data_IF_259834704764
#
_entry.id   IF_259834704764
#
_cell.length_a   1.000
_cell.length_b   1.000
_cell.length_c   1.000
_cell.angle_alpha   90.00
_cell.angle_beta   90.00
_cell.angle_gamma   90.00
#
_symmetry.space_group_name_H-M   'P 1'
#
loop_
_entity.id
_entity.type
_entity.pdbx_description
1 polymer ?
#
# COMPACT_ATOMS: atom_id res chain seq x y z
N UNK A 1 29.46 -5.72 8.69
CA UNK A 1 28.43 -5.51 9.38
C UNK A 1 28.71 -5.20 11.19
N UNK A 2 29.90 -6.57 11.50
CA UNK A 2 30.33 -5.73 13.04
C UNK A 2 30.83 -4.71 13.24
N UNK A 3 31.46 -4.50 12.53
CA UNK A 3 32.23 -2.60 12.69
C UNK A 3 31.21 -1.78 12.27
N UNK A 4 29.94 -1.66 11.61
CA UNK A 4 29.34 -1.17 12.09
C UNK A 4 28.33 -1.28 13.13
N UNK A 5 28.02 -1.98 13.56
CA UNK A 5 27.48 -2.08 14.92
C UNK A 5 28.03 -1.95 16.15
N UNK A 6 29.98 -2.30 16.03
CA UNK A 6 30.51 -1.73 17.13
C UNK A 6 30.31 0.05 17.19
N UNK A 7 30.46 0.92 16.23
CA UNK A 7 30.42 1.72 15.63
C UNK A 7 29.09 2.64 16.32
N UNK A 8 28.40 1.63 16.04
CA UNK A 8 26.86 2.40 16.52
C UNK A 8 26.81 2.49 17.89
N UNK A 9 27.08 1.04 18.62
CA UNK A 9 26.72 1.33 19.98
C UNK A 9 27.75 1.98 21.04
N UNK A 10 29.12 2.61 20.23
CA UNK A 10 29.52 3.11 21.16
C UNK A 10 29.18 4.41 20.83
N UNK A 11 28.10 5.07 19.80
CA UNK A 11 27.57 6.08 19.67
C UNK A 11 26.72 6.25 20.35
N UNK A 12 25.85 5.47 20.76
CA UNK A 12 24.94 5.36 21.70
C UNK A 12 24.28 5.99 22.86
N UNK A 13 24.53 7.11 23.16
CA UNK A 13 24.45 7.50 24.65
C UNK A 13 22.77 6.52 25.54
N UNK A 14 22.83 6.39 26.89
CA UNK A 14 21.57 6.26 27.22
C UNK A 14 20.06 6.67 26.55
N UNK A 15 20.30 7.78 26.13
CA UNK A 15 18.58 8.50 25.65
C UNK A 15 18.09 7.51 24.26
N UNK A 16 19.18 7.20 23.67
CA UNK A 16 18.93 6.45 22.37
C UNK A 16 18.82 4.80 22.80
N UNK A 17 19.06 4.28 23.69
CA UNK A 17 18.95 3.20 23.92
C UNK A 17 17.40 3.17 24.91
N UNK A 18 16.84 3.78 25.30
CA UNK A 18 15.66 3.90 25.86
C UNK A 18 15.07 3.82 24.54
N UNK A 19 14.55 4.73 23.86
CA UNK A 19 14.23 5.27 22.37
C UNK A 19 14.44 4.23 21.53
N UNK A 20 15.33 3.50 21.44
CA UNK A 20 15.64 1.67 20.81
C UNK A 20 14.75 0.99 21.21
N UNK A 21 15.08 0.97 22.61
CA UNK A 21 13.97 -0.25 23.39
C UNK A 21 12.29 0.09 22.90
N UNK A 22 11.95 1.41 23.55
CA UNK A 22 10.32 1.58 23.08
C UNK A 22 9.94 1.53 21.18
N UNK A 23 10.56 1.67 20.60
CA UNK A 23 10.67 1.32 19.34
C UNK A 23 10.71 -0.26 18.90
N UNK A 24 11.34 -1.19 19.53
CA UNK A 24 11.86 -2.32 19.45
C UNK A 24 10.57 -3.07 19.82
N UNK A 25 9.89 -2.62 21.05
CA UNK A 25 8.35 -2.92 21.64
C UNK A 25 7.02 -2.67 20.90
N UNK A 26 6.89 -1.49 20.47
CA UNK A 26 6.25 -0.94 19.41
C UNK A 26 6.64 -1.89 18.65
N UNK A 27 7.38 -2.15 17.71
CA UNK A 27 7.79 -3.00 16.43
C UNK A 27 6.84 -4.36 16.71
N UNK A 28 7.61 -4.78 17.72
CA UNK A 28 6.94 -5.91 17.73
C UNK A 28 5.83 -6.59 18.25
N UNK A 29 4.82 -5.71 19.28
CA UNK A 29 3.66 -5.32 19.60
C UNK A 29 2.92 -5.04 18.05
N UNK A 30 3.09 -4.26 17.14
CA UNK A 30 2.79 -3.84 15.58
C UNK A 30 2.59 -5.14 14.96
N UNK A 31 3.83 -6.18 14.92
CA UNK A 31 3.82 -7.83 14.29
C UNK A 31 2.72 -8.17 14.96
N UNK A 32 2.55 -8.68 16.48
CA UNK A 32 1.76 -9.25 17.01
C UNK A 32 0.12 -8.79 16.44
N UNK A 33 -0.09 -7.44 16.69
CA UNK A 33 -1.43 -7.07 15.86
C UNK A 33 -1.55 -7.47 15.05
N UNK A 34 -0.53 -7.23 13.79
CA UNK A 34 -0.70 -8.01 12.46
C UNK A 34 -0.93 -9.39 12.46
N UNK A 35 -0.63 -10.58 12.58
CA UNK A 35 -0.79 -11.35 12.90
C UNK A 35 -1.64 -12.10 13.10
N UNK A 36 -2.22 -11.36 14.99
CA UNK A 36 -3.66 -11.51 15.50
C UNK A 36 -4.79 -11.10 14.08
N UNK A 37 -4.88 -10.26 13.29
CA UNK A 37 -5.81 -9.87 12.72
C UNK A 37 -5.40 -10.80 11.54
N UNK A 38 -4.66 -11.50 11.22
CA UNK A 38 -4.79 -12.56 9.81
C UNK A 38 -4.75 -13.62 10.39
N UNK A 39 -4.69 -13.95 11.23
CA UNK A 39 -5.23 -15.13 11.86
C UNK A 39 -6.98 -15.21 12.28
N UNK A 40 -7.51 -14.09 12.72
CA UNK A 40 -9.15 -13.69 13.00
C UNK A 40 -9.66 -13.48 11.41
N UNK A 41 -8.54 -12.95 10.67
CA UNK A 41 -9.84 -12.95 9.32
C UNK A 41 -10.29 -13.92 8.32
N UNK A 42 -8.65 -15.18 8.63
CA UNK A 42 -8.78 -16.54 8.29
C UNK A 42 -10.16 -16.88 9.13
N UNK A 43 -10.13 -16.79 10.48
CA UNK A 43 -11.38 -17.23 11.45
C UNK A 43 -12.54 -16.87 10.88
N UNK A 44 -12.52 -15.59 10.60
CA UNK A 44 -13.76 -14.78 10.03
C UNK A 44 -14.11 -15.29 8.60
N UNK A 45 -13.21 -15.69 7.97
CA UNK A 45 -13.48 -15.75 6.48
C UNK A 45 -14.90 -16.42 6.20
N UNK A 46 -15.09 -17.47 6.94
CA UNK A 46 -16.56 -18.25 6.48
C UNK A 46 -17.72 -17.69 6.68
N UNK A 47 -17.79 -16.54 7.69
CA UNK A 47 -18.74 -15.62 8.08
C UNK A 47 -18.32 -14.45 7.23
N UNK A 48 -17.70 -14.23 6.51
CA UNK A 48 -17.29 -12.98 5.95
C UNK A 48 -18.07 -13.37 4.11
N UNK A 49 -17.60 -14.68 4.08
CA UNK A 49 -17.79 -15.51 2.37
C UNK A 49 -19.39 -15.79 2.65
N UNK A 50 -19.95 -16.45 3.56
CA UNK A 50 -21.63 -16.89 3.82
C UNK A 50 -22.37 -15.42 4.38
N UNK A 51 -22.94 -15.14 3.03
CA UNK A 51 -23.49 -13.42 3.34
C UNK A 51 -24.73 -13.99 2.89
N UNK A 52 -25.57 -14.99 2.35
CA UNK A 52 -26.70 -15.05 2.07
C UNK A 52 -27.59 -14.64 3.06
N UNK A 53 -28.04 -15.50 3.92
CA UNK A 53 -28.94 -15.29 5.24
C UNK A 53 -28.98 -13.90 5.89
N UNK A 54 -27.67 -13.20 6.06
CA UNK A 54 -27.31 -12.08 6.62
C UNK A 54 -27.83 -11.17 5.56
N UNK A 55 -27.78 -10.99 4.26
CA UNK A 55 -28.16 -9.77 3.18
C UNK A 55 -29.66 -10.34 3.23
N UNK A 56 -30.31 -11.28 3.39
CA UNK A 56 -31.66 -12.02 3.16
C UNK A 56 -32.15 -11.09 4.26
N UNK A 57 -31.84 -11.23 5.78
CA UNK A 57 -32.21 -10.19 7.09
C UNK A 57 -32.18 -8.81 7.01
N UNK A 58 -31.32 -8.32 6.08
CA UNK A 58 -31.16 -7.16 6.00
C UNK A 58 -32.37 -6.55 4.64
N UNK A 59 -32.57 -7.33 3.99
CA UNK A 59 -33.53 -6.94 3.05
C UNK A 59 -34.43 -6.85 3.47
N UNK A 60 -35.14 -8.00 4.66
CA UNK A 60 -36.23 -8.00 5.45
C UNK A 60 -36.85 -6.72 6.52
N UNK A 61 -35.41 -6.25 6.91
CA UNK A 61 -35.47 -4.98 7.94
C UNK A 61 -35.57 -3.74 7.06
N UNK A 62 -34.90 -3.26 6.07
CA UNK A 62 -34.52 -1.80 5.51
C UNK A 62 -35.20 -1.81 4.16
N UNK A 63 -35.89 -3.36 3.38
CA UNK A 63 -36.19 -2.75 2.25
C UNK A 63 -35.48 -3.86 1.18
N UNK A 64 -36.01 -3.13 -0.08
CA UNK A 64 -35.70 -4.14 -1.16
C UNK A 64 -33.73 -3.66 -1.15
N UNK A 65 -32.84 -4.57 -1.30
CA UNK A 65 -31.36 -4.03 -1.61
C UNK A 65 -31.46 -4.46 -3.53
N UNK A 66 -30.65 -3.21 -4.29
CA UNK A 66 -30.19 -3.33 -4.83
C UNK A 66 -29.17 -4.81 -5.80
N UNK A 67 -30.10 -4.96 -7.00
CA UNK A 67 -29.40 -6.31 -7.39
C UNK A 67 -28.01 -6.62 -7.65
N UNK A 68 -27.64 -5.41 -7.79
CA UNK A 68 -25.67 -5.54 -7.74
C UNK A 68 -25.32 -5.94 -6.64
N UNK A 69 -25.51 -5.83 -5.39
CA UNK A 69 -25.14 -6.06 -4.07
C UNK A 69 -25.10 -7.56 -3.52
N UNK A 70 -26.13 -8.27 -4.30
CA UNK A 70 -25.84 -9.87 -4.09
C UNK A 70 -24.94 -10.75 -5.18
N UNK A 71 -23.90 -9.76 -5.59
CA UNK A 71 -22.72 -10.32 -6.11
C UNK A 71 -21.83 -10.85 -5.02
N UNK A 72 -20.64 -12.13 -5.28
CA UNK A 72 -20.43 -13.09 -4.45
C UNK A 72 -19.19 -11.86 -3.78
N UNK A 73 -18.30 -10.95 -4.20
CA UNK A 73 -17.57 -10.00 -4.48
C UNK A 73 -18.09 -9.10 -3.67
N UNK A 74 -19.39 -8.57 -3.09
CA UNK A 74 -19.82 -7.86 -2.51
C UNK A 74 -20.13 -8.11 -1.12
N UNK A 75 -19.25 -8.20 -0.07
CA UNK A 75 -19.01 -8.03 1.44
C UNK A 75 -19.54 -7.15 2.41
N UNK A 76 -21.03 -7.42 3.16
CA UNK A 76 -20.68 -7.00 4.06
C UNK A 76 -20.40 -7.23 5.45
N UNK A 77 -19.76 -6.14 6.25
CA UNK A 77 -19.07 -6.53 7.74
C UNK A 77 -20.78 -7.17 8.43
N UNK A 78 -20.48 -8.26 8.51
CA UNK A 78 -21.28 -8.94 9.58
C UNK A 78 -21.34 -8.90 10.82
N UNK A 79 -22.27 -7.70 11.46
CA UNK A 79 -22.13 -7.36 13.01
C UNK A 79 -22.71 -8.50 14.37
N UNK A 80 -23.05 -9.30 13.50
CA UNK A 80 -23.48 -9.75 14.76
C UNK A 80 -22.80 -11.23 15.22
N UNK A 81 -21.90 -11.49 14.11
CA UNK A 81 -20.45 -12.35 14.72
C UNK A 81 -19.77 -11.64 15.10
N UNK A 82 -19.42 -12.19 17.26
CA UNK A 82 -18.74 -11.66 17.83
C UNK A 82 -16.87 -11.81 17.14
N UNK A 83 -16.73 -13.07 16.81
CA UNK A 83 -15.67 -13.02 15.51
C UNK A 83 -15.34 -11.78 14.87
N UNK A 84 -16.14 -11.63 13.76
CA UNK A 84 -15.66 -10.48 13.23
C UNK A 84 -16.02 -9.31 13.44
N UNK A 85 -16.66 -8.92 15.05
CA UNK A 85 -16.63 -7.78 15.54
C UNK A 85 -15.38 -7.45 16.34
N UNK A 86 -14.55 -8.37 16.46
CA UNK A 86 -13.22 -8.62 17.50
C UNK A 86 -12.20 -8.50 16.49
N UNK A 87 -12.50 -9.05 15.41
CA UNK A 87 -11.42 -8.75 14.05
C UNK A 87 -11.47 -7.54 13.32
N UNK A 88 -13.04 -6.49 13.35
CA UNK A 88 -13.01 -5.36 13.31
C UNK A 88 -12.28 -4.09 14.49
N UNK A 89 -12.67 -4.50 15.42
CA UNK A 89 -12.27 -3.78 16.66
C UNK A 89 -10.48 -3.97 16.78
N UNK A 90 -9.87 -4.98 16.97
CA UNK A 90 -8.35 -5.42 16.32
C UNK A 90 -7.55 -4.85 15.44
N UNK A 91 -8.06 -4.68 14.39
CA UNK A 91 -8.02 -3.66 12.95
C UNK A 91 -8.27 -2.48 13.28
N UNK A 92 -9.29 -1.71 13.77
CA UNK A 92 -9.36 -0.25 13.61
C UNK A 92 -7.88 0.16 14.89
N UNK A 93 -7.64 -0.82 16.05
CA UNK A 93 -6.66 0.03 17.05
C UNK A 93 -5.07 -0.32 16.35
N UNK A 94 -4.95 -1.16 15.49
CA UNK A 94 -3.96 -1.15 14.71
C UNK A 94 -3.69 -0.23 14.03
N UNK A 95 -4.38 0.97 13.18
CA UNK A 95 -3.78 1.89 12.60
C UNK A 95 -3.08 2.91 13.18
N UNK A 96 -4.04 3.62 14.41
CA UNK A 96 -2.89 4.53 14.95
C UNK A 96 -1.93 4.10 15.75
N UNK A 97 -1.67 2.72 16.14
CA UNK A 97 -0.47 2.66 16.62
C UNK A 97 0.70 2.15 15.37
N UNK A 98 0.42 2.03 14.05
CA UNK A 98 1.60 1.77 12.80
C UNK A 98 1.33 3.74 12.50
N UNK A 99 0.72 4.25 12.60
CA UNK A 99 1.18 5.85 12.72
C UNK A 99 2.31 6.40 14.14
N UNK A 100 2.06 5.86 14.84
CA UNK A 100 2.59 6.32 16.36
C UNK A 100 4.17 5.50 15.70
N UNK A 101 4.53 4.20 15.59
CA UNK A 101 5.17 3.55 14.77
C UNK A 101 6.10 4.24 13.90
N UNK A 102 5.35 4.99 12.52
CA UNK A 102 6.00 5.71 11.99
C UNK A 102 7.09 6.89 11.82
N UNK A 103 6.23 7.34 12.68
CA UNK A 103 6.48 8.66 13.61
C UNK A 103 7.85 8.62 14.48
N UNK A 104 7.91 7.59 15.39
CA UNK A 104 8.46 7.08 15.79
C UNK A 104 10.57 6.69 15.17
N UNK A 105 9.83 5.56 14.03
CA UNK A 105 11.10 5.55 13.65
C UNK A 105 11.87 6.61 12.09
N UNK A 106 11.31 7.64 11.49
CA UNK A 106 11.03 9.10 11.49
C UNK A 106 12.35 9.51 12.37
N UNK A 107 11.63 10.08 13.51
CA UNK A 107 12.31 10.82 14.42
C UNK A 107 13.72 10.05 14.70
N UNK A 108 13.55 8.70 15.16
CA UNK A 108 14.70 7.86 15.40
C UNK A 108 16.02 7.82 14.43
N UNK A 109 15.88 8.25 13.34
CA UNK A 109 16.23 7.62 11.64
C UNK A 109 16.99 9.02 11.74
N UNK A 110 16.15 10.49 11.74
CA UNK A 110 16.61 11.64 11.98
C UNK A 110 17.79 12.08 12.94
N UNK A 111 18.02 11.42 13.97
CA UNK A 111 18.52 11.41 15.26
C UNK A 111 19.88 10.74 14.63
N UNK A 112 19.79 9.80 14.74
CA UNK A 112 20.40 8.94 13.72
C UNK A 112 21.92 9.53 13.03
N UNK A 113 21.13 9.96 12.18
CA UNK A 113 21.75 10.69 11.36
C UNK A 113 22.57 11.77 11.07
N UNK A 114 21.96 12.65 12.05
CA UNK A 114 22.98 13.84 13.02
C UNK A 114 23.53 12.98 14.19
N UNK A 115 24.10 12.33 14.54
CA UNK A 115 24.86 11.94 15.65
C UNK A 115 26.16 10.75 14.47
N UNK A 116 25.72 10.32 13.46
CA UNK A 116 26.52 10.30 12.53
C UNK A 116 27.11 10.75 11.87
N UNK A 117 26.90 12.44 11.71
CA UNK A 117 27.08 13.10 11.23
C UNK A 117 28.17 13.47 10.81
N UNK A 118 28.89 13.43 12.41
CA UNK A 118 30.30 13.79 12.51
C UNK A 118 31.27 12.35 12.50
N UNK A 119 31.04 11.43 12.41
CA UNK A 119 31.95 10.20 12.23
C UNK A 119 32.32 9.59 10.82
N UNK A 120 30.74 10.00 9.61
CA UNK A 120 31.01 9.62 8.31
C UNK A 120 31.63 10.55 7.26
N UNK A 121 31.28 9.87 6.14
CA UNK A 121 31.80 11.26 5.02
C UNK A 121 30.67 11.75 4.56
N UNK A 122 30.83 13.40 4.17
CA UNK A 122 29.42 14.16 3.54
C UNK A 122 28.64 13.18 2.47
N UNK A 123 29.34 12.64 1.60
CA UNK A 123 29.07 11.81 0.40
C UNK A 123 28.65 10.68 0.98
N UNK A 124 28.54 9.87 2.38
CA UNK A 124 27.77 8.17 2.30
C UNK A 124 26.80 9.50 3.27
N UNK A 125 26.81 10.25 4.10
CA UNK A 125 25.61 11.04 4.54
C UNK A 125 24.38 11.59 3.93
N UNK A 126 24.70 12.01 2.76
CA UNK A 126 23.65 12.34 1.65
C UNK A 126 23.14 11.27 0.73
N UNK A 127 23.94 10.77 0.99
CA UNK A 127 23.76 8.80 -0.04
C UNK A 127 22.14 8.36 1.07
N UNK A 128 22.72 8.11 2.44
CA UNK A 128 22.01 7.35 3.60
C UNK A 128 20.10 8.59 3.77
N UNK A 129 20.73 10.04 3.63
CA UNK A 129 19.54 10.66 3.72
C UNK A 129 18.75 10.50 2.88
N UNK A 130 18.69 10.52 1.60
CA UNK A 130 18.07 10.65 -0.11
C UNK A 130 17.44 9.09 0.37
N UNK A 131 17.99 8.28 0.78
CA UNK A 131 17.38 7.05 1.05
C UNK A 131 16.40 6.76 1.56
N UNK A 132 16.52 7.52 2.88
CA UNK A 132 15.56 7.39 4.30
C UNK A 132 14.53 8.58 3.45
N UNK A 133 14.81 9.29 2.62
CA UNK A 133 13.86 10.28 2.26
C UNK A 133 12.67 9.70 1.64
N UNK A 134 13.63 8.62 0.60
CA UNK A 134 12.32 7.91 -0.06
C UNK A 134 11.62 6.79 0.39
N UNK A 135 12.30 6.64 1.27
CA UNK A 135 11.36 5.36 2.09
C UNK A 135 10.44 6.09 3.13
N UNK A 136 10.32 7.19 3.85
CA UNK A 136 9.57 7.91 4.69
C UNK A 136 8.51 8.66 3.29
N UNK A 137 8.54 8.85 2.30
CA UNK A 137 7.56 9.25 0.99
C UNK A 137 7.09 7.88 0.92
N UNK A 138 7.57 6.62 0.29
CA UNK A 138 6.85 5.59 0.35
C UNK A 138 5.74 4.77 0.97
N UNK A 139 6.32 5.06 2.49
CA UNK A 139 5.83 5.02 3.48
C UNK A 139 4.49 5.93 3.80
N UNK A 140 4.60 6.75 3.87
CA UNK A 140 3.71 8.27 3.58
C UNK A 140 2.73 7.72 3.14
N UNK A 141 2.90 7.56 1.58
CA UNK A 141 2.18 7.09 0.78
C UNK A 141 0.67 5.96 1.34
N UNK A 142 1.44 4.87 2.03
CA UNK A 142 0.76 4.26 2.31
C UNK A 142 0.27 4.37 3.58
N UNK A 143 0.21 5.10 4.52
CA UNK A 143 -0.79 5.92 5.87
C UNK A 143 -1.22 6.57 5.06
N UNK A 144 -1.28 7.62 4.11
CA UNK A 144 -2.26 8.22 4.03
C UNK A 144 -3.62 7.49 3.08
N UNK A 145 -2.66 7.11 2.15
CA UNK A 145 -3.44 6.47 1.32
C UNK A 145 -4.67 5.26 1.79
N UNK A 146 -4.21 4.23 2.50
CA UNK A 146 -4.64 2.72 3.73
C UNK A 146 -5.52 3.66 4.61
N UNK A 147 -4.54 4.29 5.80
CA UNK A 147 -5.14 4.51 6.33
C UNK A 147 -5.99 5.67 7.08
N UNK A 148 -6.60 6.63 6.09
CA UNK A 148 -7.44 7.82 6.09
C UNK A 148 -8.63 6.89 5.43
N UNK A 149 -8.68 5.84 4.24
CA UNK A 149 -9.92 5.24 3.87
C UNK A 149 -10.01 4.72 5.18
N UNK A 150 -9.58 3.37 5.38
CA UNK A 150 -10.07 2.58 6.73
C UNK A 150 -10.04 3.59 8.16
N UNK A 151 -9.62 4.43 8.45
CA UNK A 151 -10.09 5.73 9.57
C UNK A 151 -11.47 5.92 9.46
N UNK A 152 -12.13 6.53 8.26
CA UNK A 152 -13.31 6.86 7.72
C UNK A 152 -14.15 6.16 7.98
N UNK A 153 -13.85 4.61 7.39
CA UNK A 153 -14.50 3.27 7.42
C UNK A 153 -14.87 2.94 8.83
N UNK A 154 -13.70 3.50 9.71
CA UNK A 154 -13.75 2.53 11.08
C UNK A 154 -14.63 3.25 12.02
N UNK A 155 -14.89 5.38 11.79
CA UNK A 155 -15.20 6.24 12.41
C UNK A 155 -16.80 5.95 12.36
N UNK A 156 -16.95 5.71 10.51
CA UNK A 156 -18.42 5.63 10.25
C UNK A 156 -18.94 4.46 10.90
N UNK A 157 -18.42 3.32 11.29
CA UNK A 157 -18.55 1.98 11.88
C UNK A 157 -18.82 2.16 13.64
N UNK A 158 -17.94 2.79 14.02
CA UNK A 158 -17.90 3.27 15.86
C UNK A 158 -19.26 3.98 15.86
N UNK A 159 -19.79 5.20 14.61
CA UNK A 159 -19.95 6.39 15.10
C UNK A 159 -22.01 5.18 14.81
N UNK A 160 -22.42 4.42 14.00
CA UNK A 160 -23.63 4.03 13.67
C UNK A 160 -24.22 2.95 14.94
N UNK A 161 -22.93 2.44 15.14
CA UNK A 161 -23.51 1.74 16.28
C UNK A 161 -24.12 1.89 17.58
N UNK A 162 -23.85 2.86 17.77
CA UNK A 162 -24.40 3.72 19.20
C UNK A 162 -25.53 4.58 18.83
N UNK A 163 -25.69 4.59 17.96
CA UNK A 163 -27.29 5.49 17.13
C UNK A 163 -28.63 4.61 17.46
N UNK A 164 -28.29 3.22 18.06
CA UNK A 164 -29.59 2.49 18.68
C UNK A 164 -30.08 3.13 20.25
N UNK A 165 -28.84 3.24 21.05
CA UNK A 165 -28.50 3.79 22.37
C UNK A 165 -28.45 4.72 22.82
N UNK A 166 -27.43 5.92 22.42
CA UNK A 166 -26.77 6.86 23.13
C UNK A 166 -26.15 7.91 21.89
N UNK A 167 -26.83 9.20 21.76
CA UNK A 167 -26.03 10.38 21.43
C UNK A 167 -26.68 11.33 20.44
N UNK A 168 -27.76 11.94 20.66
CA UNK A 168 -28.41 12.99 19.98
C UNK A 168 -27.67 14.24 19.77
N UNK A 169 -26.36 14.41 20.29
CA UNK A 169 -26.22 16.14 20.36
C UNK A 169 -24.74 16.16 18.63
N UNK A 170 -24.57 15.40 17.91
CA UNK A 170 -23.68 15.75 17.26
C UNK A 170 -24.06 16.07 15.42
N UNK A 171 -24.53 17.49 15.04
CA UNK A 171 -24.77 18.19 14.15
C UNK A 171 -24.29 17.67 13.37
N UNK A 172 -22.71 18.17 13.54
CA UNK A 172 -21.59 18.20 12.69
C UNK A 172 -21.25 16.34 11.68
N UNK A 173 -21.92 15.42 12.78
CA UNK A 173 -21.45 14.03 11.85
C UNK A 173 -22.51 13.88 10.98
N UNK A 174 -23.47 14.24 10.59
CA UNK A 174 -25.32 13.90 9.11
C UNK A 174 -24.32 14.46 8.00
N UNK A 175 -23.35 15.63 8.25
CA UNK A 175 -22.46 16.22 6.80
C UNK A 175 -21.12 14.76 6.37
N UNK A 176 -20.63 13.91 7.36
CA UNK A 176 -20.33 13.05 6.99
C UNK A 176 -19.96 12.02 6.62
N UNK A 177 -21.40 11.43 6.95
CA UNK A 177 -22.21 10.17 6.85
C UNK A 177 -22.81 10.28 4.99
N UNK A 178 -22.97 11.29 4.73
CA UNK A 178 -23.32 12.04 3.37
C UNK A 178 -22.49 12.03 2.42
N UNK A 179 -21.22 12.53 2.68
CA UNK A 179 -20.05 12.32 2.07
C UNK A 179 -19.72 11.09 1.49
N UNK A 180 -19.93 10.15 3.10
CA UNK A 180 -19.23 8.70 2.65
C UNK A 180 -20.13 8.01 1.73
N UNK A 181 -21.63 7.85 1.51
CA UNK A 181 -22.22 7.82 0.50
C UNK A 181 -21.88 8.08 -0.96
N UNK A 182 -21.16 9.44 -1.32
CA UNK A 182 -20.91 9.44 -2.46
C UNK A 182 -19.46 9.51 -2.96
N UNK A 183 -18.58 9.20 -1.72
CA UNK A 183 -16.82 9.21 -1.93
C UNK A 183 -16.43 7.63 -1.52
N UNK A 184 -17.52 7.05 -1.85
CA UNK A 184 -17.20 5.15 -1.20
C UNK A 184 -16.01 5.16 -2.64
N UNK A 185 -16.57 5.43 -3.78
CA UNK A 185 -15.77 4.76 -5.07
C UNK A 185 -14.09 5.30 -5.04
N UNK A 186 -14.01 6.96 -4.15
CA UNK A 186 -12.72 7.12 -4.00
C UNK A 186 -12.23 6.73 -3.45
N UNK A 187 -12.35 6.38 -2.15
CA UNK A 187 -11.98 5.65 -0.93
C UNK A 187 -11.28 4.15 -1.12
N UNK A 188 -12.40 3.46 -1.98
CA UNK A 188 -11.79 2.55 -2.63
C UNK A 188 -10.55 2.31 -3.72
N UNK A 189 -11.03 3.76 -4.69
CA UNK A 189 -9.96 3.76 -5.76
C UNK A 189 -8.21 3.91 -5.10
N UNK A 190 -8.49 5.04 -3.68
CA UNK A 190 -7.29 5.05 -2.99
C UNK A 190 -7.00 3.88 -2.48
N UNK A 191 -7.46 3.29 -1.93
CA UNK A 191 -6.99 1.76 -1.39
C UNK A 191 -6.59 0.88 -2.31
N UNK A 192 -7.06 0.93 -3.47
CA UNK A 192 -6.69 -0.03 -4.87
C UNK A 192 -5.33 0.57 -5.46
N UNK A 193 -5.27 1.59 -5.61
CA UNK A 193 -3.99 2.35 -6.35
C UNK A 193 -2.74 3.06 -5.72
N UNK A 194 -2.36 2.64 -3.90
CA UNK A 194 -1.66 2.79 -3.01
C UNK A 194 -0.32 2.13 -3.32
N UNK A 195 -0.91 0.97 -4.00
CA UNK A 195 0.72 0.14 -4.22
C UNK A 195 1.46 0.48 -5.46
N UNK A 196 0.80 1.37 -6.55
CA UNK A 196 1.08 1.77 -7.59
C UNK A 196 1.65 2.93 -7.47
N UNK A 197 1.21 3.52 -6.99
CA UNK A 197 1.57 5.28 -5.95
C UNK A 197 3.07 4.87 -5.49
N UNK A 198 2.89 4.17 -4.46
CA UNK A 198 3.96 3.99 -3.24
C UNK A 198 5.08 3.36 -4.10
N UNK A 199 5.22 2.89 -5.71
CA UNK A 199 6.24 2.24 -5.76
C UNK A 199 6.60 3.34 -6.73
N UNK A 200 6.03 4.09 -7.46
CA UNK A 200 6.29 5.56 -8.26
C UNK A 200 6.81 6.83 -7.66
N UNK A 201 6.35 6.79 -5.99
CA UNK A 201 6.73 7.88 -5.30
C UNK A 201 8.46 7.24 -4.70
N UNK A 202 8.61 5.83 -4.65
CA UNK A 202 9.77 4.97 -4.24
C UNK A 202 11.39 5.26 -5.64
N UNK A 203 10.64 5.15 -6.60
CA UNK A 203 11.60 4.81 -7.88
C UNK A 203 11.69 6.48 -8.38
N UNK A 204 10.90 7.72 -8.37
CA UNK A 204 11.25 9.11 -8.67
C UNK A 204 12.26 9.77 -7.11
N UNK A 205 12.20 9.44 -6.19
CA UNK A 205 12.56 9.60 -4.99
C UNK A 205 13.97 9.23 -4.90
N UNK A 206 14.22 8.23 -5.52
CA UNK A 206 15.36 7.76 -5.12
C UNK A 206 16.39 7.92 -6.73
N UNK A 207 17.21 8.59 -6.95
CA UNK A 207 18.47 8.80 -7.84
C UNK A 207 19.08 7.70 -8.90
N UNK A 208 19.82 6.30 -7.72
CA UNK A 208 20.15 5.25 -8.06
C UNK A 208 18.93 4.66 -8.90
N UNK A 209 17.77 4.35 -8.34
CA UNK A 209 16.67 3.53 -8.30
C UNK A 209 16.07 4.33 -10.01
N UNK A 210 16.15 5.67 -10.15
CA UNK A 210 15.89 6.45 -11.13
C UNK A 210 16.58 5.72 -12.27
N UNK A 211 17.91 6.20 -11.92
CA UNK A 211 18.67 6.08 -13.00
C UNK A 211 19.09 4.56 -13.48
N UNK A 212 18.49 3.52 -12.58
CA UNK A 212 18.68 1.87 -13.15
C UNK A 212 17.26 1.69 -13.99
N UNK A 213 15.96 2.45 -13.62
CA UNK A 213 15.07 2.54 -14.25
C UNK A 213 14.42 3.15 -15.54
N UNK A 214 15.21 4.24 -15.65
CA UNK A 214 15.30 4.81 -17.02
C UNK A 214 16.37 3.91 -17.96
N UNK A 215 17.35 3.69 -17.69
CA UNK A 215 18.09 3.17 -18.91
C UNK A 215 17.91 1.38 -18.70
N UNK A 216 16.75 1.07 -17.93
CA UNK A 216 16.37 -0.03 -18.33
C UNK A 216 15.25 -0.06 -19.43
N UNK A 217 14.24 0.90 -18.87
CA UNK A 217 13.23 1.20 -20.15
C UNK A 217 13.53 2.15 -21.53
N UNK A 218 14.95 2.57 -21.30
CA UNK A 218 15.25 2.91 -22.69
C UNK A 218 15.72 1.82 -23.11
N UNK A 219 16.55 0.21 -22.92
CA UNK A 219 17.03 -0.49 -23.45
C UNK A 219 15.87 -1.56 -23.82
N UNK A 220 14.41 -1.56 -22.69
CA UNK A 220 13.42 -1.83 -23.93
C UNK A 220 12.60 -1.52 -24.42
N UNK A 221 12.81 0.36 -24.72
CA UNK A 221 12.27 0.52 -25.82
C UNK A 221 13.26 0.60 -27.12
N UNK A 222 14.28 0.49 -26.85
CA UNK A 222 15.44 0.48 -27.97
C UNK A 222 15.61 -1.19 -28.71
N UNK A 223 15.08 -2.13 -27.44
CA UNK A 223 15.30 -3.14 -28.33
C UNK A 223 13.60 -3.83 -28.69
N UNK A 224 12.83 -2.56 -28.49
CA UNK A 224 11.48 -3.08 -29.09
C UNK A 224 11.73 -2.22 -30.70
N UNK A 225 11.92 -1.20 -30.76
CA UNK A 225 12.61 -0.53 -32.29
C UNK A 225 13.55 -1.11 -33.14
N UNK A 226 14.15 -1.88 -32.03
CA UNK A 226 14.73 -3.35 -32.98
C UNK A 226 14.46 -4.20 -33.48
N UNK A 227 13.57 -4.29 -32.62
CA UNK A 227 13.00 -5.84 -33.10
C UNK A 227 11.35 -5.63 -34.53
N UNK A 228 11.05 -4.40 -34.48
CA UNK A 228 10.06 -3.80 -35.27
C UNK A 228 11.31 -3.38 -36.38
N UNK A 229 11.95 -3.00 -36.29
CA UNK A 229 13.15 -3.19 -37.77
C UNK A 229 13.55 -4.59 -38.01
N UNK A 230 14.09 -5.28 -37.49
CA UNK A 230 14.30 -6.50 -37.96
C UNK A 230 13.03 -7.13 -38.81
N UNK A 231 11.99 -6.97 -38.21
CA UNK A 231 10.83 -7.80 -38.86
C UNK A 231 10.04 -6.61 -40.32
N UNK A 232 10.75 -5.59 -39.96
CA UNK A 232 10.64 -4.73 -41.26
C UNK A 232 11.56 -4.92 -42.64
N UNK A 233 12.60 -5.43 -41.86
CA UNK A 233 13.53 -5.60 -43.34
C UNK A 233 13.50 -7.20 -43.52
N UNK A 234 12.96 -8.20 -42.79
CA UNK A 234 12.36 -9.22 -43.22
C UNK A 234 11.73 -9.57 -43.72
N UNK A 235 10.42 -8.59 -43.52
CA UNK A 235 9.32 -8.64 -44.66
C UNK A 235 9.84 -7.91 -45.77
N UNK A 236 10.83 -6.82 -45.87
CA UNK A 236 11.17 -6.42 -46.84
C UNK A 236 12.04 -7.19 -48.23
N UNK A 237 12.69 -8.44 -47.14
CA UNK A 237 13.81 -9.10 -47.77
C UNK A 237 12.50 -10.47 -48.74
N UNK A 238 11.54 -10.60 -47.88
CA UNK A 238 10.50 -12.00 -48.50
C UNK A 238 9.67 -11.51 -49.61
N UNK A 239 9.78 -10.11 -49.52
CA UNK A 239 8.82 -9.31 -50.74
C UNK A 239 9.82 -9.27 -51.90
N UNK A 240 11.04 -8.96 -51.72
CA UNK A 240 12.01 -9.15 -52.99
C UNK A 240 12.06 -10.41 -53.62
N UNK A 241 12.33 -11.25 -52.41
CA UNK A 241 12.37 -12.55 -53.36
C UNK A 241 11.10 -13.04 -53.55
N UNK A 242 10.00 -12.49 -53.49
CA UNK A 242 8.68 -13.19 -54.05
C UNK A 242 8.43 -12.51 -55.34
N UNK A 243 9.28 -11.43 -55.77
CA UNK A 243 8.96 -10.61 -56.96
C UNK A 243 10.40 -10.84 -57.66
N UNK A 244 11.71 -11.27 -57.62
CA UNK A 244 12.05 -11.25 -58.25
C UNK A 244 12.00 -12.29 -59.87
N UNK A 245 11.87 -11.78 -60.96
CA UNK A 245 11.69 -13.00 -62.35
C UNK A 245 12.48 -13.81 -61.97
N UNK A 246 12.19 -14.95 -62.11
CA UNK A 246 12.93 -16.20 -62.57
C UNK A 246 13.87 -16.07 -64.45
N UNK A 247 14.73 -15.52 -63.72
CA UNK A 247 15.42 -15.14 -65.73
C UNK A 247 15.77 -16.65 -65.73
N UNK A 248 15.47 -17.12 -66.27
CA UNK A 248 15.60 -18.70 -67.06
C UNK A 248 16.11 -17.98 -68.82
N UNK A 249 17.37 -18.65 -68.83
CA UNK A 249 17.95 -18.33 -70.15
C UNK A 249 16.97 -19.45 -71.03
N UNK A 250 16.18 -18.50 -71.96
CA UNK A 250 16.24 -19.09 -73.30
C UNK A 250 17.40 -19.33 -74.21
N UNK A 251 17.67 -20.79 -73.91
CA UNK A 251 19.05 -21.23 -74.99
C UNK A 251 17.70 -22.24 -75.98
N UNK A 252 17.48 -21.60 -77.02
CA UNK A 252 17.44 -22.07 -78.58
C UNK A 252 16.51 -21.36 -79.38
#
# INVERSE_FOLDING_TARGET
>A
MHMFEYRRNAVTDDSIKVLKRVITGVKYYHYFMMTSCMCLLIASYNHLADQKEFKMNIQSKFGSLPSYIWCDNCMFINTDSTTVLIFVGLAASSQPLAAVYFGLSVYASKLGLQKLRNSLSQKTISIQRNFLYSLYLQTAVHVIFISVPLGIFFISFIVYIPQSAMCKNFKSLNFHVSIFSDMSYILVAMCTQHGSLSTFALLMSNKPLYSVFTKTFLRMKLNLRGADRVSALEASSWYRSATSPNRERIVK
#
